data_IF_170360518318
#
_entry.id   IF_170360518318
#
_cell.length_a   1.000
_cell.length_b   1.000
_cell.length_c   1.000
_cell.angle_alpha   90.00
_cell.angle_beta   90.00
_cell.angle_gamma   90.00
#
_symmetry.space_group_name_H-M   'P 1'
#
loop_
_entity.id
_entity.type
_entity.pdbx_description
1 polymer ?
#
# COMPACT_ATOMS: atom_id res chain seq x y z
N UNK A 1 36.25 -5.27 26.29
CA UNK A 1 33.93 -5.34 26.20
C UNK A 1 33.88 -5.11 24.41
N UNK A 2 33.25 -6.29 24.07
CA UNK A 2 32.86 -5.35 22.92
C UNK A 2 31.15 -4.81 22.68
N UNK A 3 31.07 -3.82 22.12
CA UNK A 3 29.81 -3.71 22.08
C UNK A 3 28.94 -3.67 20.54
N UNK A 4 28.58 -4.71 20.94
CA UNK A 4 27.76 -5.18 19.35
C UNK A 4 26.79 -4.55 18.90
N UNK A 5 27.37 -3.62 18.00
CA UNK A 5 26.82 -2.69 16.93
C UNK A 5 25.66 -3.86 15.77
N UNK A 6 24.70 -3.58 16.39
CA UNK A 6 23.87 -4.60 15.52
C UNK A 6 23.73 -3.72 14.20
N UNK A 7 23.84 -4.75 13.04
CA UNK A 7 23.67 -3.69 11.56
C UNK A 7 22.45 -3.60 11.69
N UNK A 8 21.71 -2.12 11.67
CA UNK A 8 20.72 -1.95 11.51
C UNK A 8 20.43 -1.72 10.13
N UNK A 9 19.66 -2.62 9.67
CA UNK A 9 19.27 -3.17 7.97
C UNK A 9 19.30 -1.95 7.36
N UNK A 10 20.06 -1.40 6.22
CA UNK A 10 19.44 -0.10 5.57
C UNK A 10 17.74 0.11 5.15
N UNK A 11 17.10 0.98 5.76
CA UNK A 11 16.20 1.49 5.43
C UNK A 11 16.11 2.49 3.99
N UNK A 12 15.90 1.72 2.77
CA UNK A 12 16.04 2.75 1.62
C UNK A 12 14.79 3.77 1.60
N UNK A 13 15.14 5.39 1.81
CA UNK A 13 14.49 6.06 1.55
C UNK A 13 14.25 7.04 0.66
N UNK A 14 12.92 6.82 -0.06
CA UNK A 14 12.59 7.41 -0.85
C UNK A 14 11.81 8.63 -1.08
N UNK A 15 12.30 9.70 -0.67
CA UNK A 15 11.90 11.31 -0.10
C UNK A 15 10.41 11.10 1.15
N UNK A 16 9.29 11.06 1.00
CA UNK A 16 8.42 11.06 1.98
C UNK A 16 7.44 9.65 2.18
N UNK A 17 8.39 9.28 1.52
CA UNK A 17 7.73 7.04 1.10
C UNK A 17 9.21 6.62 1.77
N UNK A 18 8.85 5.99 2.95
CA UNK A 18 9.20 5.15 4.21
C UNK A 18 8.96 3.56 3.14
N UNK A 19 10.05 2.84 2.80
CA UNK A 19 9.70 1.23 2.61
C UNK A 19 10.26 0.61 3.68
N UNK A 20 9.40 -0.57 4.18
CA UNK A 20 9.97 -0.94 5.42
C UNK A 20 10.19 -2.68 4.71
N UNK A 21 11.70 -3.14 4.98
CA UNK A 21 11.96 -4.24 4.98
C UNK A 21 11.06 -5.41 5.56
N UNK A 22 9.82 -5.72 4.97
CA UNK A 22 8.90 -7.07 4.98
C UNK A 22 9.34 -8.09 4.07
N UNK A 23 8.66 -9.37 4.72
CA UNK A 23 9.02 -10.30 3.56
C UNK A 23 8.36 -10.43 2.44
N UNK A 24 9.31 -11.34 1.33
CA UNK A 24 8.94 -11.26 -0.34
C UNK A 24 7.40 -11.29 -0.02
N UNK A 25 6.98 -12.27 1.09
CA UNK A 25 5.02 -12.76 0.88
C UNK A 25 3.95 -11.43 0.72
N UNK A 26 4.67 -10.49 1.90
CA UNK A 26 3.69 -9.88 2.71
C UNK A 26 3.57 -8.86 1.22
N UNK A 27 5.19 -8.38 0.99
CA UNK A 27 5.50 -7.23 -0.03
C UNK A 27 4.68 -7.82 -1.03
N UNK A 28 4.32 -8.76 -2.07
CA UNK A 28 3.84 -9.75 -3.21
C UNK A 28 2.39 -9.50 -2.98
N UNK A 29 1.94 -9.75 -1.82
CA UNK A 29 0.27 -9.53 -0.69
C UNK A 29 -0.07 -7.87 -0.69
N UNK A 30 0.92 -6.83 -0.78
CA UNK A 30 0.91 -6.10 -0.48
C UNK A 30 0.16 -5.19 -1.66
N UNK A 31 1.23 -5.48 -2.28
CA UNK A 31 0.76 -5.11 -4.15
C UNK A 31 -0.05 -5.80 -4.94
N UNK A 32 -0.39 -6.95 -4.71
CA UNK A 32 -1.80 -7.64 -5.07
C UNK A 32 -3.10 -6.87 -4.56
N UNK A 33 -3.00 -6.37 -3.37
CA UNK A 33 -3.96 -5.62 -2.74
C UNK A 33 -4.22 -4.32 -3.08
N UNK A 34 -2.91 -3.93 -3.44
CA UNK A 34 -2.78 -2.40 -4.03
C UNK A 34 -3.42 -2.44 -5.69
N UNK A 35 -3.26 -3.48 -6.50
CA UNK A 35 -3.67 -3.49 -7.56
C UNK A 35 -4.83 -3.84 -8.02
N UNK A 36 -5.58 -4.49 -6.85
CA UNK A 36 -7.48 -4.36 -7.04
C UNK A 36 -7.74 -3.51 -7.04
N UNK A 37 -7.14 -2.77 -6.00
CA UNK A 37 -8.15 -1.54 -5.06
C UNK A 37 -8.23 -0.47 -6.72
N UNK A 38 -6.73 -0.19 -7.01
CA UNK A 38 -6.83 0.35 -8.25
C UNK A 38 -8.01 0.23 -9.43
N UNK A 39 -8.46 -1.47 -9.44
CA UNK A 39 -9.60 -1.69 -10.24
C UNK A 39 -10.56 -0.87 -10.05
N UNK A 40 -10.56 -1.22 -8.76
CA UNK A 40 -12.20 -1.00 -7.90
C UNK A 40 -12.25 0.79 -8.49
N UNK A 41 -11.20 1.74 -8.02
CA UNK A 41 -10.98 2.98 -7.94
C UNK A 41 -11.59 3.70 -9.56
N UNK A 42 -10.55 2.59 -10.29
CA UNK A 42 -11.38 2.66 -11.84
C UNK A 42 -12.24 2.73 -12.50
N UNK A 43 -13.04 1.58 -11.95
CA UNK A 43 -14.27 1.25 -12.30
C UNK A 43 -15.51 1.94 -11.34
N UNK A 44 -15.02 2.90 -10.41
CA UNK A 44 -15.93 3.72 -9.54
C UNK A 44 -15.64 5.38 -9.86
N UNK A 45 -14.90 5.90 -10.96
CA UNK A 45 -14.38 6.65 -11.29
C UNK A 45 -15.30 6.85 -12.86
N UNK A 46 -15.41 5.60 -13.67
CA UNK A 46 -16.41 5.01 -14.73
C UNK A 46 -17.49 6.17 -14.87
N UNK A 47 -17.93 7.00 -15.94
CA UNK A 47 -18.84 8.17 -15.96
C UNK A 47 -20.00 7.10 -16.06
N UNK A 48 -20.30 5.60 -16.38
CA UNK A 48 -21.09 5.03 -16.72
C UNK A 48 -21.52 4.37 -15.53
N UNK A 49 -20.87 4.57 -14.27
CA UNK A 49 -21.37 4.07 -12.90
C UNK A 49 -21.86 4.98 -12.04
N UNK A 50 -23.14 4.59 -11.86
CA UNK A 50 -24.18 4.89 -10.84
C UNK A 50 -23.58 5.77 -10.05
N UNK A 51 -24.06 7.09 -8.99
CA UNK A 51 -23.00 7.71 -8.45
C UNK A 51 -22.94 7.41 -6.97
N UNK A 52 -24.28 6.56 -6.54
CA UNK A 52 -24.31 6.17 -5.16
C UNK A 52 -23.04 4.77 -5.12
N UNK A 53 -22.75 4.06 -5.93
CA UNK A 53 -21.83 3.06 -5.85
C UNK A 53 -20.85 3.77 -6.52
N UNK A 54 -20.14 4.39 -7.32
CA UNK A 54 -19.17 5.37 -7.21
C UNK A 54 -19.13 5.95 -6.06
N UNK A 55 -19.34 6.07 -5.18
CA UNK A 55 -18.80 6.77 -3.44
C UNK A 55 -18.16 5.51 -3.35
N UNK A 56 -19.28 4.42 -2.91
CA UNK A 56 -19.23 3.42 -2.39
C UNK A 56 -18.36 2.29 -2.70
N UNK A 57 -17.64 2.08 -3.55
CA UNK A 57 -16.49 1.46 -4.14
C UNK A 57 -14.77 2.40 -4.36
N UNK A 58 -15.58 3.10 -4.33
CA UNK A 58 -14.49 4.28 -4.42
C UNK A 58 -13.73 3.80 -2.86
N UNK A 59 -14.85 4.46 -2.02
CA UNK A 59 -14.13 4.46 -0.35
C UNK A 59 -13.55 2.67 0.00
N UNK A 60 -14.32 1.84 -1.05
CA UNK A 60 -13.46 0.38 -0.74
C UNK A 60 -12.26 0.65 -0.63
N UNK A 61 -12.24 0.95 -2.40
CA UNK A 61 -10.87 0.74 -3.24
C UNK A 61 -9.74 1.80 -2.29
N UNK A 62 -10.08 2.87 -1.72
CA UNK A 62 -9.08 3.94 -1.09
C UNK A 62 -8.91 2.72 0.39
N UNK A 63 -9.34 2.39 0.62
CA UNK A 63 -9.25 1.75 1.96
C UNK A 63 -8.47 0.41 1.63
N UNK A 64 -9.04 -0.24 0.66
CA UNK A 64 -8.10 -1.62 0.27
C UNK A 64 -6.72 -1.22 -0.46
N UNK A 65 -6.53 -0.07 -0.96
CA UNK A 65 -5.52 0.18 -1.46
C UNK A 65 -4.28 1.04 -0.39
N UNK A 66 -4.86 1.51 0.97
CA UNK A 66 -4.08 2.21 2.21
C UNK A 66 -4.03 0.68 2.96
N UNK A 67 -4.50 -0.19 3.07
CA UNK A 67 -4.37 -1.49 3.43
C UNK A 67 -2.80 -2.36 3.14
N UNK A 68 -3.46 -2.54 1.60
CA UNK A 68 -2.50 -3.02 0.95
C UNK A 68 -0.56 -2.18 0.56
N UNK A 69 -0.82 -0.92 0.58
CA UNK A 69 0.22 -0.38 0.69
C UNK A 69 0.85 -0.44 2.24
N UNK A 70 0.37 -0.68 3.22
CA UNK A 70 0.35 -0.71 4.62
C UNK A 70 1.03 -2.00 4.65
N UNK A 71 0.41 -3.52 4.19
CA UNK A 71 1.27 -4.69 4.01
C UNK A 71 2.45 -4.88 3.48
N UNK A 72 2.10 -4.17 2.53
CA UNK A 72 3.30 -3.95 1.42
C UNK A 72 4.55 -3.03 2.14
N UNK A 73 4.53 -2.45 3.41
CA UNK A 73 5.24 -2.18 4.01
C UNK A 73 5.77 -0.65 3.38
N UNK A 74 4.50 -0.39 2.98
CA UNK A 74 4.90 1.57 2.10
C UNK A 74 4.34 2.07 3.35
N UNK A 75 5.03 3.19 4.05
CA UNK A 75 4.56 4.21 5.15
C UNK A 75 4.59 5.60 4.66
N UNK A 76 3.76 6.54 4.69
CA UNK A 76 4.07 8.21 4.28
C UNK A 76 4.43 8.50 5.65
N UNK A 77 5.42 9.58 5.63
CA UNK A 77 5.82 10.12 6.65
C UNK A 77 4.38 11.27 6.93
#
# INVERSE_FOLDING_TARGET
MSSDTSPSRPRRLFGPVHVLPRSLSRQLFGLLLAFIAVEIIDWAIDPHTVPASAVLYGAIGLFILGNGLYVGGVRIR
#
